data_IF_593768641169
#
_entry.id   IF_593768641169
#
_cell.length_a   1.000
_cell.length_b   1.000
_cell.length_c   1.000
_cell.angle_alpha   90.00
_cell.angle_beta   90.00
_cell.angle_gamma   90.00
#
_symmetry.space_group_name_H-M   'P 1'
#
loop_
_entity.id
_entity.type
_entity.pdbx_description
1 polymer ?
#
# COMPACT_ATOMS: atom_id res chain seq x y z
N UNK A 1 13.54 -4.40 -26.56
CA UNK A 1 12.91 -3.67 -26.05
C UNK A 1 12.94 -3.56 -25.09
N UNK A 2 12.88 -1.96 -24.71
CA UNK A 2 13.11 -2.05 -23.30
C UNK A 2 11.53 -2.17 -22.12
N UNK A 3 11.71 -3.34 -21.12
CA UNK A 3 10.85 -3.88 -20.27
C UNK A 3 9.97 -2.91 -20.07
N UNK A 4 8.37 -2.65 -19.73
CA UNK A 4 8.22 -1.46 -19.28
C UNK A 4 8.00 -1.86 -17.87
N UNK A 5 8.23 -0.19 -17.03
CA UNK A 5 8.20 -0.21 -15.61
C UNK A 5 7.30 -0.35 -14.74
N UNK A 6 7.02 -0.82 -13.68
CA UNK A 6 5.64 -1.30 -12.60
C UNK A 6 5.97 -0.64 -11.45
N UNK A 7 5.69 0.09 -10.44
CA UNK A 7 6.07 0.25 -9.39
C UNK A 7 4.54 -0.43 -8.42
N UNK A 8 5.19 -1.18 -7.18
CA UNK A 8 4.22 -1.60 -6.65
C UNK A 8 4.61 -1.02 -5.34
N UNK A 9 3.39 -0.31 -4.46
CA UNK A 9 3.15 0.15 -3.43
C UNK A 9 2.88 -0.52 -1.93
N UNK A 10 3.70 -1.17 -1.56
CA UNK A 10 3.78 -1.64 -0.01
C UNK A 10 3.18 -1.32 0.89
N UNK A 11 1.77 -1.17 1.54
CA UNK A 11 1.64 -1.04 2.60
C UNK A 11 1.37 -2.00 3.86
N UNK A 12 0.77 -1.96 4.60
CA UNK A 12 0.57 -3.63 5.20
C UNK A 12 1.09 -4.78 5.15
N UNK A 13 1.49 -5.64 5.67
CA UNK A 13 2.26 -6.94 5.39
C UNK A 13 1.26 -7.85 4.69
N UNK A 14 -0.11 -7.22 4.91
CA UNK A 14 -1.01 -8.40 4.10
C UNK A 14 -1.44 -7.66 2.63
N UNK A 15 -1.78 -5.97 2.57
CA UNK A 15 -1.34 -5.68 1.58
C UNK A 15 -0.15 -5.77 0.78
N UNK A 16 1.40 -6.04 1.09
CA UNK A 16 2.65 -6.37 0.72
C UNK A 16 2.51 -7.54 0.10
N UNK A 17 1.95 -8.65 0.69
CA UNK A 17 1.92 -10.20 0.33
C UNK A 17 1.27 -10.43 -1.21
N UNK A 18 -0.21 -9.05 -1.04
CA UNK A 18 -1.22 -9.06 -2.10
C UNK A 18 -0.51 -9.13 -3.26
N UNK A 19 0.28 -8.12 -3.38
CA UNK A 19 1.38 -7.16 -4.17
C UNK A 19 2.23 -8.38 -4.72
N UNK A 20 2.81 -8.55 -3.78
CA UNK A 20 3.98 -9.74 -4.18
C UNK A 20 3.36 -10.79 -4.82
N UNK A 21 2.06 -11.41 -4.57
CA UNK A 21 1.56 -12.63 -5.55
C UNK A 21 1.16 -11.83 -6.62
N UNK A 22 0.63 -10.47 -7.19
CA UNK A 22 0.20 -9.92 -8.68
C UNK A 22 1.84 -9.90 -9.24
N UNK A 23 2.97 -9.69 -8.55
CA UNK A 23 4.61 -9.30 -9.06
C UNK A 23 4.79 -10.55 -9.64
N UNK A 24 4.81 -11.44 -9.05
CA UNK A 24 4.96 -13.10 -9.58
C UNK A 24 4.87 -13.73 -10.68
N UNK A 25 3.59 -12.93 -11.17
CA UNK A 25 3.04 -13.33 -11.98
C UNK A 25 3.39 -12.39 -13.01
N UNK A 26 4.10 -11.24 -12.99
CA UNK A 26 4.20 -9.71 -13.91
C UNK A 26 5.95 -10.03 -14.30
N UNK A 27 6.50 -10.27 -13.37
CA UNK A 27 7.83 -10.47 -13.05
C UNK A 27 8.79 -10.97 -14.37
N UNK A 28 8.06 -11.65 -14.84
CA UNK A 28 9.14 -12.45 -16.29
C UNK A 28 8.90 -11.45 -17.66
N UNK A 29 7.94 -10.74 -17.60
CA UNK A 29 7.20 -9.55 -18.64
C UNK A 29 7.86 -8.17 -18.72
N UNK A 30 7.98 -7.96 -17.10
CA UNK A 30 8.14 -6.46 -16.81
C UNK A 30 8.88 -5.87 -15.86
N UNK A 31 9.43 -5.00 -15.93
CA UNK A 31 10.37 -4.15 -15.02
C UNK A 31 9.54 -3.85 -13.36
N UNK A 32 10.33 -4.39 -12.54
CA UNK A 32 9.22 -4.56 -11.29
C UNK A 32 9.80 -3.80 -10.37
N UNK A 33 9.36 -2.91 -9.50
CA UNK A 33 10.05 -1.89 -8.76
C UNK A 33 9.08 -2.22 -7.20
N UNK A 34 9.40 -2.01 -6.00
CA UNK A 34 8.69 -1.95 -5.01
C UNK A 34 9.29 -0.62 -3.69
N UNK A 35 8.06 -0.50 -3.15
CA UNK A 35 8.55 1.09 -2.26
C UNK A 35 7.10 0.89 -1.39
N UNK A 36 8.00 1.24 -0.15
CA UNK A 36 6.76 1.11 1.21
C UNK A 36 5.99 2.41 1.42
N UNK A 37 4.87 2.43 1.55
CA UNK A 37 3.91 3.29 1.60
C UNK A 37 4.78 4.44 2.34
N UNK A 38 4.37 5.75 1.45
CA UNK A 38 5.00 7.21 1.71
C UNK A 38 3.66 7.96 1.34
N UNK A 39 4.08 9.24 2.00
CA UNK A 39 3.12 10.13 2.12
C UNK A 39 3.60 11.23 1.46
N UNK A 40 3.31 13.27 1.03
CA UNK A 40 3.97 13.59 0.77
C UNK A 40 3.87 15.16 1.89
N UNK A 41 4.67 15.60 1.46
CA UNK A 41 4.49 17.27 2.48
C UNK A 41 4.19 16.79 4.13
N UNK A 42 2.70 18.05 4.27
CA UNK A 42 2.62 17.66 5.20
C UNK A 42 2.21 16.67 6.46
N UNK A 43 2.29 15.41 5.36
CA UNK A 43 2.22 13.60 6.21
C UNK A 43 3.51 13.60 6.13
N UNK A 44 4.12 13.75 5.77
CA UNK A 44 5.63 13.50 5.27
C UNK A 44 5.90 13.67 6.56
N UNK A 45 5.91 15.24 7.63
CA UNK A 45 6.05 15.77 8.38
C UNK A 45 5.60 15.15 9.72
N UNK A 46 4.16 15.32 9.45
CA UNK A 46 3.80 14.45 11.26
C UNK A 46 4.11 13.12 11.08
N UNK A 47 4.50 12.27 9.81
CA UNK A 47 5.47 11.15 9.76
C UNK A 47 6.69 11.06 10.46
N UNK A 48 7.52 11.52 10.40
CA UNK A 48 8.56 12.18 10.46
C UNK A 48 8.52 12.77 12.18
N UNK A 49 7.67 13.57 12.52
CA UNK A 49 7.51 13.30 14.38
C UNK A 49 6.90 12.58 14.82
N UNK A 50 6.28 11.35 14.52
CA UNK A 50 6.05 10.26 15.22
C UNK A 50 4.61 10.08 15.08
N UNK A 51 3.67 11.16 15.09
CA UNK A 51 2.18 11.59 14.85
C UNK A 51 1.25 10.35 14.07
N UNK A 52 1.56 9.72 13.31
CA UNK A 52 1.01 8.90 12.12
C UNK A 52 1.80 7.38 12.75
N UNK A 53 2.82 7.36 13.89
CA UNK A 53 3.51 5.84 13.89
C UNK A 53 2.66 4.76 13.96
N UNK A 54 1.23 4.93 14.16
CA UNK A 54 -0.10 3.76 14.25
C UNK A 54 -0.09 3.68 13.00
N UNK A 55 0.11 4.21 11.90
CA UNK A 55 -0.51 4.09 10.95
C UNK A 55 0.60 3.40 9.94
N UNK A 56 0.19 2.92 8.73
CA UNK A 56 1.42 2.20 7.33
C UNK A 56 2.49 3.00 6.89
N UNK A 57 2.08 4.31 7.17
CA UNK A 57 2.98 5.20 6.83
C UNK A 57 4.72 5.39 7.33
N UNK A 58 4.50 4.84 8.87
CA UNK A 58 5.84 4.67 9.79
C UNK A 58 5.60 3.17 10.76
N UNK A 59 6.24 3.21 11.70
CA UNK A 59 6.64 2.17 12.81
C UNK A 59 6.68 0.71 12.27
N UNK A 60 5.21 0.00 12.90
CA UNK A 60 5.35 -1.42 12.91
C UNK A 60 5.34 -1.90 11.40
N UNK A 61 4.43 -1.29 11.09
CA UNK A 61 4.06 -1.99 9.05
C UNK A 61 5.05 -2.12 8.76
N UNK A 62 5.78 -0.46 8.46
CA UNK A 62 6.75 -0.41 7.54
C UNK A 62 7.84 -0.90 7.44
N UNK A 63 8.54 -1.28 8.96
CA UNK A 63 9.28 -2.48 9.30
C UNK A 63 9.00 -3.42 8.79
N UNK A 64 7.82 -4.22 9.40
CA UNK A 64 7.63 -5.04 8.48
C UNK A 64 7.56 -5.62 6.63
N UNK A 65 6.81 -4.47 6.23
CA UNK A 65 7.08 -4.59 4.67
C UNK A 65 8.79 -4.46 4.05
N UNK A 66 9.53 -3.45 5.15
CA UNK A 66 11.12 -2.87 4.55
C UNK A 66 11.68 -4.87 4.43
N UNK A 67 11.50 -5.61 5.37
CA UNK A 67 12.18 -6.43 6.28
C UNK A 67 11.18 -7.64 4.93
N UNK A 68 10.10 -7.77 4.77
CA UNK A 68 9.55 -8.42 3.10
C UNK A 68 10.13 -8.75 2.23
N UNK A 69 10.62 -7.02 1.97
CA UNK A 69 11.39 -6.68 0.71
C UNK A 69 12.40 -7.29 0.78
N UNK A 70 13.22 -7.11 1.72
CA UNK A 70 14.75 -7.97 1.84
C UNK A 70 14.81 -9.39 2.05
N UNK A 71 13.25 -10.16 2.82
CA UNK A 71 13.71 -11.66 2.53
C UNK A 71 13.50 -12.04 1.27
N UNK A 72 12.71 -11.18 0.65
CA UNK A 72 12.25 -11.85 -0.92
C UNK A 72 13.27 -11.12 -2.32
N UNK A 73 14.60 -10.53 -1.59
CA UNK A 73 14.83 -9.84 -2.41
C UNK A 73 14.63 -8.77 -3.83
N UNK A 74 13.62 -8.25 -3.35
CA UNK A 74 12.74 -7.14 -4.28
C UNK A 74 13.58 -6.06 -4.69
N UNK A 75 13.63 -5.52 -5.75
CA UNK A 75 13.93 -4.29 -6.24
C UNK A 75 13.11 -3.49 -5.66
N UNK A 76 14.09 -2.24 -4.84
CA UNK A 76 13.35 -1.16 -4.32
C UNK A 76 13.52 0.20 -4.81
N UNK A 77 12.75 1.07 -4.93
CA UNK A 77 12.97 2.44 -5.57
C UNK A 77 12.13 3.18 -4.36
N UNK A 78 12.95 3.60 -3.52
CA UNK A 78 12.55 4.61 -2.19
C UNK A 78 11.62 5.79 -2.91
N UNK A 79 10.13 5.47 -2.71
CA UNK A 79 9.35 6.66 -3.35
C UNK A 79 8.97 6.45 -4.60
N UNK A 80 9.71 5.90 -5.53
CA UNK A 80 9.32 6.04 -6.94
C UNK A 80 9.88 6.74 -7.51
N UNK A 81 11.80 7.43 -6.88
CA UNK A 81 12.11 8.49 -7.51
C UNK A 81 13.19 8.18 -8.52
N UNK A 82 13.49 6.83 -8.82
CA UNK A 82 14.67 6.21 -9.95
C UNK A 82 14.31 6.23 -10.77
N UNK A 83 13.12 6.29 -11.05
CA UNK A 83 12.17 5.70 -12.94
C UNK A 83 11.39 6.46 -13.04
N UNK A 84 11.24 6.58 -14.87
CA UNK A 84 9.90 7.01 -14.85
C UNK A 84 9.10 5.83 -14.68
N UNK A 85 8.07 5.41 -14.01
CA UNK A 85 7.22 4.42 -14.30
C UNK A 85 6.28 4.29 -15.11
N UNK A 86 5.52 3.00 -15.76
CA UNK A 86 4.26 3.34 -16.60
C UNK A 86 2.95 2.87 -16.20
N UNK A 87 2.98 1.80 -15.02
CA UNK A 87 2.24 1.74 -14.74
C UNK A 87 2.61 1.53 -13.02
N UNK A 88 1.52 1.92 -12.02
CA UNK A 88 1.58 1.46 -10.66
C UNK A 88 0.62 1.15 -10.02
N UNK A 89 0.78 0.01 -8.96
CA UNK A 89 0.13 -0.42 -8.14
C UNK A 89 -0.39 -0.13 -6.86
N UNK A 90 -1.06 -0.05 -6.27
CA UNK A 90 -1.63 0.67 -5.10
C UNK A 90 -2.73 -0.50 -3.54
N UNK A 91 -2.51 -0.45 -2.64
CA UNK A 91 -3.41 -1.00 -1.69
C UNK A 91 -4.47 0.62 -1.28
N UNK A 92 -3.92 1.57 -1.46
CA UNK A 92 -4.54 3.14 -0.59
C UNK A 92 -4.86 4.14 -1.32
N UNK A 93 -6.25 4.02 -0.89
CA UNK A 93 -7.15 5.17 -1.33
C UNK A 93 -7.39 6.32 -0.71
N UNK A 94 -7.18 6.36 0.46
CA UNK A 94 -7.11 7.55 1.01
C UNK A 94 -5.95 8.49 0.85
N UNK A 95 -4.95 8.34 0.76
CA UNK A 95 -3.86 9.25 0.50
C UNK A 95 -2.90 8.68 -0.97
N UNK A 96 -3.38 9.69 -1.94
CA UNK A 96 -2.14 9.43 -3.49
C UNK A 96 -1.19 10.21 -3.34
N UNK A 97 -0.08 9.40 -3.34
CA UNK A 97 1.29 10.15 -3.61
C UNK A 97 1.19 10.97 -4.66
N UNK A 98 1.80 12.42 -4.88
CA UNK A 98 1.60 13.14 -5.55
C UNK A 98 2.53 12.66 -7.32
N UNK A 99 3.65 11.82 -6.89
CA UNK A 99 4.68 12.02 -8.01
C UNK A 99 3.58 10.69 -9.14
N UNK A 100 2.55 10.07 -8.33
CA UNK A 100 1.85 8.87 -8.98
C UNK A 100 0.39 9.49 -9.54
N UNK A 101 0.30 10.35 -9.54
CA UNK A 101 -1.05 11.19 -9.78
C UNK A 101 -1.38 11.12 -11.28
N UNK A 102 -0.63 11.11 -11.74
CA UNK A 102 -0.35 11.60 -13.33
C UNK A 102 -0.06 10.44 -14.12
N UNK A 103 0.19 8.64 -13.39
CA UNK A 103 0.49 7.62 -13.93
C UNK A 103 -0.65 6.70 -13.78
N UNK A 104 -0.36 6.30 -14.61
CA UNK A 104 -1.60 4.50 -15.16
C UNK A 104 -1.26 4.02 -13.23
N UNK A 105 -2.61 3.92 -12.94
CA UNK A 105 -2.89 3.77 -11.42
C UNK A 105 -3.99 1.97 -11.13
N UNK A 106 -3.22 1.03 -10.81
CA UNK A 106 -3.97 0.27 -10.78
C UNK A 106 -4.54 0.01 -9.12
N UNK A 107 -5.60 0.03 -8.41
CA UNK A 107 -6.06 0.23 -7.01
C UNK A 107 -6.46 -1.17 -7.08
N UNK A 108 -5.24 -1.81 -5.52
CA UNK A 108 -5.95 -3.32 -5.57
C UNK A 108 -6.29 -3.23 -4.08
N UNK A 109 -7.64 -3.78 -3.93
CA UNK A 109 -8.48 -3.09 -2.58
C UNK A 109 -8.33 -4.69 -1.36
N UNK A 110 -7.75 -4.74 -0.65
CA UNK A 110 -7.75 -5.69 0.02
C UNK A 110 -9.35 -6.14 0.77
N UNK A 111 -9.98 -7.52 0.28
CA UNK A 111 -11.40 -7.47 1.21
C UNK A 111 -11.26 -7.85 2.79
N UNK A 112 -11.57 -6.94 3.27
CA UNK A 112 -12.39 -6.85 4.79
C UNK A 112 -13.14 -7.29 5.10
N UNK A 113 -13.64 -8.60 5.79
CA UNK A 113 -14.04 -9.13 6.37
C UNK A 113 -14.18 -8.88 8.09
N UNK A 114 -14.87 -7.78 8.36
CA UNK A 114 -15.06 -7.71 10.04
C UNK A 114 -15.60 -8.79 10.64
N UNK A 115 -15.29 -9.60 11.60
CA UNK A 115 -15.98 -10.50 12.20
C UNK A 115 -17.21 -9.63 12.78
N UNK A 116 -18.04 -10.94 12.85
CA UNK A 116 -19.77 -10.55 13.19
C UNK A 116 -19.61 -10.10 14.59
N UNK A 117 -20.13 -9.09 15.48
CA UNK A 117 -19.98 -8.47 16.60
C UNK A 117 -21.26 -8.26 16.71
N UNK A 118 -21.43 -8.30 18.26
CA UNK A 118 -22.74 -7.55 18.84
C UNK A 118 -23.17 -6.28 18.07
N UNK A 119 -22.51 -5.77 18.24
CA UNK A 119 -22.67 -3.97 17.12
C UNK A 119 -22.94 -4.24 15.97
N UNK A 120 -22.33 -5.04 15.01
CA UNK A 120 -23.21 -5.41 13.60
C UNK A 120 -24.21 -5.70 14.17
N UNK A 121 -25.13 -6.76 14.82
CA UNK A 121 -26.53 -6.57 15.25
C UNK A 121 -27.43 -5.70 15.46
N UNK A 122 -26.57 -4.73 16.21
CA UNK A 122 -27.34 -3.46 16.97
C UNK A 122 -27.38 -2.59 15.55
N UNK A 123 -26.16 -2.65 14.84
CA UNK A 123 -26.35 -1.70 13.73
C UNK A 123 -27.23 -1.94 12.44
N UNK A 124 -27.56 -3.27 12.17
CA UNK A 124 -27.97 -4.01 11.35
C UNK A 124 -29.77 -3.67 11.65
N UNK A 125 -29.96 -4.23 12.83
CA UNK A 125 -31.71 -3.98 13.55
C UNK A 125 -32.13 -2.83 13.38
N UNK A 126 -31.26 -1.95 14.69
CA UNK A 126 -31.95 -0.81 15.28
C UNK A 126 -31.11 0.87 14.65
N UNK A 127 -30.51 0.73 13.45
CA UNK A 127 -30.35 1.15 12.17
C UNK A 127 -28.86 2.27 13.04
N UNK A 128 -28.36 1.98 13.75
CA UNK A 128 -27.00 2.89 14.19
C UNK A 128 -26.25 3.18 13.23
N UNK A 129 -25.36 3.69 13.13
CA UNK A 129 -23.65 3.76 12.10
C UNK A 129 -22.96 2.57 12.05
N UNK A 130 -23.14 2.08 11.13
CA UNK A 130 -22.09 0.98 10.51
C UNK A 130 -20.20 0.93 11.39
N UNK A 131 -19.87 2.15 11.76
CA UNK A 131 -18.51 2.22 12.41
C UNK A 131 -18.61 1.59 13.85
N UNK A 132 -20.22 1.64 14.10
CA UNK A 132 -20.06 0.49 15.51
C UNK A 132 -20.40 -1.09 15.55
N UNK A 133 -20.25 -1.22 14.05
CA UNK A 133 -20.03 -2.56 14.09
C UNK A 133 -19.19 -3.33 14.41
#
# INVERSE_FOLDING_TARGET
MNKKKILFIGGSLNQTTIMHKIYMHLKDDYDCWFTPYYGDGLINYLVQKGFLSFSILNGKFRRQTEEFFRFHELQVDYRGLADDYDLVFTCSDLIIPKNIKNKKVIHVQEGMTDPVTPGYYLAKYFGFPRWIA
#
